data_IF_004576093260
#
_entry.id   IF_004576093260
#
_cell.length_a   1.000
_cell.length_b   1.000
_cell.length_c   1.000
_cell.angle_alpha   90.00
_cell.angle_beta   90.00
_cell.angle_gamma   90.00
#
_symmetry.space_group_name_H-M   'P 1'
#
loop_
_entity.id
_entity.type
_entity.pdbx_description
1 polymer ?
#
# COMPACT_ATOMS: atom_id res chain seq x y z
N UNK A 1 -12.38 10.75 1.01
CA UNK A 1 -12.65 9.33 0.45
C UNK A 1 -11.45 7.91 0.28
N UNK A 2 -12.06 6.80 0.80
CA UNK A 2 -10.83 6.11 0.63
C UNK A 2 -11.15 5.13 -0.42
N UNK A 3 -10.42 4.99 -1.17
CA UNK A 3 -9.98 3.80 -2.48
C UNK A 3 -8.99 2.66 -1.99
N UNK A 4 -9.52 1.63 -2.78
CA UNK A 4 -8.85 0.59 -2.67
C UNK A 4 -8.37 0.41 -4.44
N UNK A 5 -6.80 -0.13 -4.66
CA UNK A 5 -6.39 -0.90 -5.27
C UNK A 5 -6.37 -2.65 -5.05
N UNK A 6 -6.68 -3.98 -5.36
CA UNK A 6 -6.34 -4.72 -4.88
C UNK A 6 -6.36 -6.08 -6.15
N UNK A 7 -5.18 -6.83 -5.53
CA UNK A 7 -4.93 -7.80 -6.57
C UNK A 7 -4.83 -9.70 -6.21
N UNK A 8 -4.75 -10.18 -6.40
CA UNK A 8 -4.55 -11.95 -5.89
C UNK A 8 -3.43 -12.24 -6.56
N UNK A 9 -2.24 -12.92 -5.80
CA UNK A 9 -1.33 -13.49 -6.07
C UNK A 9 -0.86 -14.73 -5.40
N UNK A 10 -0.87 -16.01 -6.07
CA UNK A 10 -0.67 -16.90 -5.37
C UNK A 10 -1.57 -17.41 -4.13
N UNK A 11 -2.56 -16.99 -4.29
CA UNK A 11 -3.72 -17.34 -2.94
C UNK A 11 -3.77 -16.11 -2.56
N UNK A 12 -2.90 -15.64 -2.36
CA UNK A 12 -2.92 -14.64 -1.21
C UNK A 12 -3.57 -12.94 -1.77
N UNK A 13 -4.56 -12.59 -1.36
CA UNK A 13 -5.02 -10.83 -1.48
C UNK A 13 -4.03 -9.91 -1.21
N UNK A 14 -3.61 -9.23 -1.71
CA UNK A 14 -2.74 -7.77 -1.56
C UNK A 14 -4.04 -6.32 -1.92
N UNK A 15 -3.60 -5.59 -0.86
CA UNK A 15 -4.49 -4.47 -1.38
C UNK A 15 -3.86 -3.35 -0.60
N UNK A 16 -4.00 -2.47 -1.69
CA UNK A 16 -3.53 -0.93 -1.19
C UNK A 16 -4.54 0.12 -0.72
N UNK A 17 -4.99 0.08 0.14
CA UNK A 17 -5.76 1.00 0.52
C UNK A 17 -5.44 2.77 0.87
N UNK A 18 -6.01 3.96 0.01
CA UNK A 18 -5.79 5.27 -0.23
C UNK A 18 -6.37 6.17 0.29
N UNK A 19 -6.43 7.37 0.54
CA UNK A 19 -7.25 8.39 1.06
C UNK A 19 -6.87 9.83 1.21
N UNK A 20 -7.33 10.94 0.95
CA UNK A 20 -6.97 12.31 1.54
C UNK A 20 -7.34 12.77 2.16
N UNK A 21 -6.70 13.37 3.28
CA UNK A 21 -4.98 13.70 3.49
C UNK A 21 -4.50 12.57 3.00
N UNK A 22 -3.39 12.43 2.85
CA UNK A 22 -2.58 11.37 2.36
C UNK A 22 -2.08 9.71 3.25
N UNK A 23 -2.49 9.36 3.29
CA UNK A 23 -2.77 8.37 3.77
C UNK A 23 -2.92 6.63 3.01
N UNK A 24 -1.83 5.77 3.35
CA UNK A 24 -1.69 4.64 2.66
C UNK A 24 -2.27 3.14 3.50
N UNK A 25 -2.32 2.21 3.19
CA UNK A 25 -2.44 1.07 4.02
C UNK A 25 -2.04 -0.34 3.24
N UNK A 26 -1.04 -0.99 3.94
CA UNK A 26 -0.96 -2.35 2.68
C UNK A 26 -1.08 -3.58 3.13
N UNK A 27 -2.62 -4.27 2.69
CA UNK A 27 -2.81 -5.03 3.70
C UNK A 27 -2.73 -6.57 2.75
N UNK A 28 -2.57 -7.76 3.36
CA UNK A 28 -2.30 -8.89 3.58
C UNK A 28 -3.01 -10.05 3.57
N UNK A 29 -3.93 -10.50 2.83
CA UNK A 29 -5.15 -11.38 3.48
C UNK A 29 -6.05 -10.73 4.17
N UNK A 30 -6.05 -9.35 4.22
CA UNK A 30 -7.08 -8.47 4.77
C UNK A 30 -6.18 -8.00 6.54
N UNK A 31 -4.92 -8.82 6.56
CA UNK A 31 -4.40 -8.01 7.53
C UNK A 31 -3.36 -7.31 7.61
N UNK A 32 -3.98 -5.43 8.14
CA UNK A 32 -2.76 -4.60 7.88
C UNK A 32 -1.49 -5.04 7.81
N UNK A 33 -0.63 -4.61 6.73
CA UNK A 33 1.08 -4.92 7.62
C UNK A 33 1.54 -3.74 7.34
N UNK A 34 1.68 -2.45 6.99
CA UNK A 34 1.72 -1.02 7.45
C UNK A 34 1.23 -0.21 6.63
N UNK A 35 1.45 0.65 7.44
CA UNK A 35 0.64 2.06 7.71
C UNK A 35 1.32 3.24 7.45
N UNK A 36 1.21 3.77 6.13
CA UNK A 36 2.15 5.41 6.39
C UNK A 36 1.04 6.74 5.96
N UNK A 37 1.54 7.69 6.59
CA UNK A 37 0.56 9.19 6.66
C UNK A 37 1.45 10.44 6.39
N UNK A 38 0.93 11.64 5.85
CA UNK A 38 1.85 12.32 5.79
C UNK A 38 0.76 13.51 5.57
N UNK A 39 1.31 14.97 6.31
CA UNK A 39 0.94 16.15 5.89
C UNK A 39 1.26 16.94 4.84
N UNK A 40 2.01 16.38 4.41
CA UNK A 40 2.55 16.92 2.50
C UNK A 40 1.45 16.38 1.42
N UNK A 41 0.62 17.74 0.80
CA UNK A 41 -0.09 16.88 -0.55
C UNK A 41 0.56 16.03 -1.58
N UNK A 42 1.83 16.90 -1.76
CA UNK A 42 2.74 15.56 -2.68
C UNK A 42 3.45 14.95 -2.41
N UNK A 43 3.55 13.93 -2.09
CA UNK A 43 4.19 12.79 -1.58
C UNK A 43 4.21 11.54 -1.89
N UNK A 44 5.10 10.83 -2.06
CA UNK A 44 5.35 9.17 -1.93
C UNK A 44 4.84 8.53 -0.98
N UNK A 45 3.99 7.96 -0.63
CA UNK A 45 3.94 6.85 0.31
C UNK A 45 4.08 5.74 -0.23
N UNK A 46 5.29 4.85 0.43
CA UNK A 46 5.56 3.50 0.18
C UNK A 46 5.75 2.50 1.04
N UNK A 47 5.33 1.68 1.12
CA UNK A 47 4.75 0.24 2.11
C UNK A 47 5.71 -1.12 1.82
N UNK A 48 5.47 -1.33 3.05
CA UNK A 48 6.83 -3.03 2.63
C UNK A 48 6.10 -3.84 3.13
N UNK A 49 6.05 -4.92 2.82
CA UNK A 49 5.93 -6.36 3.83
C UNK A 49 6.90 -7.61 3.59
N UNK A 50 7.45 -8.15 3.82
CA UNK A 50 7.74 -9.29 4.03
C UNK A 50 7.16 -10.66 4.36
N UNK A 51 6.51 -11.26 3.78
CA UNK A 51 5.89 -13.06 4.03
C UNK A 51 6.70 -14.09 3.72
N UNK A 52 6.55 -14.80 4.50
CA UNK A 52 7.08 -16.18 4.76
C UNK A 52 6.06 -16.91 4.08
N UNK A 53 6.38 -17.38 2.61
CA UNK A 53 5.25 -18.08 1.76
C UNK A 53 5.73 -20.06 1.87
N UNK A 54 6.81 -20.12 2.30
CA UNK A 54 7.41 -21.47 2.77
C UNK A 54 8.77 -22.07 3.15
N UNK A 55 8.79 -23.05 3.61
CA UNK A 55 10.22 -23.60 3.99
C UNK A 55 11.30 -22.80 3.74
N UNK A 56 12.08 -21.32 4.32
CA UNK A 56 13.05 -20.87 3.68
C UNK A 56 12.70 -19.59 2.95
N UNK A 57 11.23 -20.05 2.06
CA UNK A 57 11.19 -18.65 0.81
C UNK A 57 9.98 -17.29 1.82
N UNK A 58 11.22 -16.44 0.94
CA UNK A 58 10.24 -15.16 1.48
C UNK A 58 10.08 -14.13 0.47
N UNK A 59 8.70 -13.86 0.21
CA UNK A 59 8.46 -12.74 -0.77
C UNK A 59 8.38 -11.29 -0.17
N UNK A 60 8.62 -10.30 -0.85
CA UNK A 60 8.86 -8.63 -0.52
C UNK A 60 7.88 -8.30 -1.63
N UNK A 61 6.77 -7.63 -0.76
CA UNK A 61 5.96 -6.91 -1.22
C UNK A 61 6.06 -5.65 -1.01
N UNK A 62 6.01 -4.65 -2.23
CA UNK A 62 5.96 -2.99 -1.97
C UNK A 62 4.62 -2.87 -2.33
N UNK A 63 4.43 -1.61 -2.09
CA UNK A 63 2.97 -0.68 -2.36
C UNK A 63 3.63 0.36 -2.62
N UNK A 64 3.23 1.59 -3.85
CA UNK A 64 3.46 3.02 -3.51
C UNK A 64 2.53 3.58 -4.24
N UNK A 65 2.50 4.79 -3.33
CA UNK A 65 0.91 5.10 -3.72
C UNK A 65 1.76 6.74 -3.81
N UNK A 66 1.35 7.31 -5.19
CA UNK A 66 1.89 8.65 -5.34
C UNK A 66 0.82 9.65 -5.37
N UNK A 67 0.65 10.97 -3.96
CA UNK A 67 -0.06 12.12 -4.15
C UNK A 67 0.51 13.14 -4.87
N UNK A 68 -0.06 13.40 -5.68
CA UNK A 68 0.07 14.89 -6.27
C UNK A 68 -1.05 15.64 -6.68
N UNK A 69 -0.55 17.18 -5.85
CA UNK A 69 -1.14 18.08 -5.94
C UNK A 69 -1.80 18.25 -7.66
N UNK A 70 -2.94 18.09 -7.82
CA UNK A 70 -3.43 18.81 -9.05
C UNK A 70 -3.58 20.30 -9.17
N UNK A 71 -2.29 21.19 -8.88
CA UNK A 71 -1.41 22.45 -9.48
C UNK A 71 -2.71 23.19 -10.53
N UNK A 72 -3.48 23.63 -11.07
CA UNK A 72 -4.08 24.25 -11.78
C UNK A 72 -2.98 24.68 -12.33
N UNK A 73 -2.84 24.60 -13.71
CA UNK A 73 -2.01 25.21 -14.79
C UNK A 73 -2.99 26.26 -15.15
#
# INVERSE_FOLDING_TARGET
>A
MTEELSITYEGARLALSFSDPPQAALRINGLIRETAASEQSNITLKLTSTVQTDYEWHEFIEGIVEFSDKGIK
#
